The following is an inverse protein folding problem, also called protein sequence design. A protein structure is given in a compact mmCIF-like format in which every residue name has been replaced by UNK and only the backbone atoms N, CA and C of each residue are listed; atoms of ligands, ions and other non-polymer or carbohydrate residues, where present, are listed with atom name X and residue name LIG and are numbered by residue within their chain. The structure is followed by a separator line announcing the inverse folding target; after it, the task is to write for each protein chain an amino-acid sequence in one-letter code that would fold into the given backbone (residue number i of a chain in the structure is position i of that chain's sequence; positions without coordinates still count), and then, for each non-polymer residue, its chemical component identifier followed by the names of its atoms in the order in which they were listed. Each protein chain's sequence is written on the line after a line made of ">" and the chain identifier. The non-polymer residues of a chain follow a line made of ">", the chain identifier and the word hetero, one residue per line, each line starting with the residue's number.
data_IF_833214229224
#
_entry.id   IF_833214229224
#
_cell.length_a   1.000
_cell.length_b   1.000
_cell.length_c   1.000
_cell.angle_alpha   90.00
_cell.angle_beta   90.00
_cell.angle_gamma   90.00
#
_symmetry.space_group_name_H-M   'P 1'
#
loop_
_entity.id
_entity.type
_entity.pdbx_description
1 polymer ?
#
# COMPACT_ATOMS: atom_id res chain seq x y z
N UNK A 1 -22.40 -16.76 -0.15
CA UNK A 1 -22.76 -15.86 -1.52
C UNK A 1 -21.43 -15.07 -2.02
N UNK A 2 -21.18 -13.85 -1.32
CA UNK A 2 -19.77 -13.10 -1.93
C UNK A 2 -18.66 -14.16 -2.89
N UNK A 3 -18.30 -15.37 -2.45
CA UNK A 3 -17.38 -16.52 -3.11
C UNK A 3 -18.21 -17.13 -4.07
N UNK A 4 -19.57 -17.04 -4.35
CA UNK A 4 -20.08 -17.66 -5.52
C UNK A 4 -19.89 -16.35 -6.89
N UNK A 5 -20.33 -15.07 -6.00
CA UNK A 5 -20.39 -13.98 -6.94
C UNK A 5 -19.42 -14.13 -7.23
N UNK A 6 -18.13 -13.95 -6.74
CA UNK A 6 -16.79 -13.82 -7.11
C UNK A 6 -16.31 -15.08 -8.23
N UNK A 7 -16.56 -16.27 -8.23
CA UNK A 7 -16.41 -17.51 -8.96
C UNK A 7 -17.13 -17.28 -9.99
N UNK A 8 -18.24 -16.90 -10.12
CA UNK A 8 -18.98 -16.62 -11.78
C UNK A 8 -18.88 -15.51 -12.18
N UNK A 9 -17.90 -14.55 -11.93
CA UNK A 9 -17.55 -13.51 -12.79
C UNK A 9 -16.51 -13.53 -13.43
N UNK A 10 -16.40 -13.93 -14.81
CA UNK A 10 -15.06 -13.71 -15.54
C UNK A 10 -14.35 -13.29 -15.52
N UNK A 11 -14.60 -11.61 -15.66
CA UNK A 11 -13.96 -10.73 -15.45
C UNK A 11 -12.97 -10.57 -14.48
N UNK A 12 -13.23 -11.37 -13.23
CA UNK A 12 -12.34 -10.93 -11.53
C UNK A 12 -11.40 -12.71 -11.90
N UNK A 13 -9.72 -12.38 -11.44
CA UNK A 13 -9.02 -13.52 -11.66
C UNK A 13 -9.12 -14.07 -10.21
N UNK A 14 -10.26 -14.97 -10.01
CA UNK A 14 -9.95 -15.51 -8.80
C UNK A 14 -8.85 -16.86 -8.25
N UNK A 15 -7.93 -16.15 -7.31
CA UNK A 15 -7.05 -17.50 -6.75
C UNK A 15 -7.61 -18.26 -5.30
N UNK A 16 -7.93 -19.53 -5.08
CA UNK A 16 -8.23 -20.19 -3.94
C UNK A 16 -6.96 -20.47 -3.28
N UNK A 17 -6.91 -20.40 -1.82
CA UNK A 17 -5.87 -21.08 -1.12
C UNK A 17 -6.92 -21.94 0.40
N UNK A 18 -6.25 -22.76 1.08
CA UNK A 18 -6.86 -23.37 1.75
C UNK A 18 -6.27 -22.95 3.25
N UNK A 19 -5.52 -21.77 3.31
CA UNK A 19 -5.07 -21.23 4.58
C UNK A 19 -5.42 -19.87 4.19
N UNK A 20 -5.71 -19.00 5.13
CA UNK A 20 -6.35 -17.52 5.11
C UNK A 20 -5.50 -16.45 5.48
N UNK A 21 -4.56 -17.15 6.06
CA UNK A 21 -3.13 -16.21 6.26
C UNK A 21 -2.20 -16.53 4.95
N UNK A 22 -1.83 -17.21 4.75
CA UNK A 22 -1.29 -17.47 3.23
C UNK A 22 -2.17 -16.50 1.63
N UNK A 23 -3.25 -16.98 2.05
CA UNK A 23 -4.15 -16.16 0.58
C UNK A 23 -4.12 -14.64 1.24
N UNK A 24 -4.30 -13.88 2.16
CA UNK A 24 -3.60 -12.78 2.94
C UNK A 24 -2.43 -12.30 2.38
N UNK A 25 -1.51 -12.96 2.48
CA UNK A 25 0.37 -12.86 2.39
C UNK A 25 0.59 -12.45 0.36
N UNK A 26 -0.42 -13.99 0.26
CA UNK A 26 -0.25 -13.76 -1.44
C UNK A 26 -1.11 -12.49 -2.11
N UNK A 27 -2.49 -11.83 -1.47
CA UNK A 27 -3.13 -11.05 -1.90
C UNK A 27 -1.90 -9.83 -1.64
N UNK A 28 -1.07 -9.17 -0.34
CA UNK A 28 -0.27 -8.62 0.00
C UNK A 28 0.78 -8.33 -1.38
N UNK A 29 1.14 -9.92 -1.39
CA UNK A 29 2.15 -9.79 -2.62
C UNK A 29 1.73 -9.43 -4.16
N UNK A 30 0.50 -9.46 -4.20
CA UNK A 30 0.16 -9.56 -5.67
C UNK A 30 -0.81 -7.91 -6.00
N UNK A 31 -0.52 -7.31 -4.60
CA UNK A 31 -1.11 -5.95 -4.83
C UNK A 31 0.79 -5.22 -5.01
N UNK A 32 1.19 -5.27 -4.03
CA UNK A 32 2.38 -4.61 -3.90
C UNK A 32 3.42 -5.36 -5.64
N UNK A 33 2.82 -5.74 -6.38
CA UNK A 33 3.18 -5.89 -7.38
C UNK A 33 2.92 -5.44 -8.86
N UNK A 34 1.40 -5.31 -8.45
CA UNK A 34 0.81 -4.70 -9.42
C UNK A 34 0.54 -3.22 -9.25
N UNK A 35 0.64 -2.71 -8.10
CA UNK A 35 0.44 -1.49 -7.57
C UNK A 35 -1.38 -1.16 -7.68
N UNK A 36 -2.07 -2.10 -7.49
CA UNK A 36 -3.51 -2.02 -7.29
C UNK A 36 -3.88 -2.61 -6.56
N UNK A 37 -5.13 -2.14 -5.98
CA UNK A 37 -6.57 -2.80 -4.85
C UNK A 37 -6.13 -4.44 -5.15
N UNK A 38 -6.27 -5.07 -4.17
CA UNK A 38 -6.37 -6.48 -4.25
C UNK A 38 -6.96 -6.85 -3.18
N UNK A 39 -8.67 -7.92 -3.82
CA UNK A 39 -9.62 -8.28 -2.63
C UNK A 39 -9.11 -9.45 -2.22
N UNK A 40 -9.59 -9.59 -1.13
CA UNK A 40 -9.02 -11.03 -0.35
C UNK A 40 -10.54 -11.20 0.38
N UNK A 41 -11.12 -12.54 0.19
CA UNK A 41 -12.25 -12.67 0.88
C UNK A 41 -12.46 -13.91 1.71
N UNK A 42 -12.70 -13.52 2.76
CA UNK A 42 -12.99 -14.95 3.61
C UNK A 42 -14.21 -15.52 4.16
N UNK A 43 -14.15 -16.56 5.15
CA UNK A 43 -15.75 -16.83 5.94
C UNK A 43 -15.64 -15.61 7.30
N UNK A 44 -16.48 -16.10 8.43
CA UNK A 44 -16.93 -15.60 9.14
C UNK A 44 -15.40 -16.31 10.32
N UNK A 45 -15.84 -15.86 11.70
CA UNK A 45 -14.81 -16.58 12.75
C UNK A 45 -13.45 -15.98 12.91
N UNK A 46 -12.59 -16.67 12.84
CA UNK A 46 -11.22 -16.78 13.00
C UNK A 46 -10.32 -16.46 11.84
N UNK A 47 -11.38 -16.87 10.61
CA UNK A 47 -10.89 -16.68 9.34
C UNK A 47 -10.52 -14.95 9.76
N UNK A 48 -11.34 -14.11 9.36
CA UNK A 48 -10.58 -12.88 9.91
C UNK A 48 -9.86 -12.67 10.17
N UNK A 49 -9.78 -13.03 11.61
CA UNK A 49 -8.77 -12.81 12.16
C UNK A 49 -7.23 -13.45 11.55
N UNK A 50 -7.37 -14.74 11.10
CA UNK A 50 -5.75 -14.78 10.03
C UNK A 50 -5.72 -14.52 8.89
N UNK A 51 -6.21 -12.90 8.54
CA UNK A 51 -5.62 -11.60 7.71
C UNK A 51 -5.13 -11.18 8.57
N UNK A 52 -5.62 -10.73 9.60
CA UNK A 52 -4.22 -9.45 10.88
C UNK A 52 -2.66 -9.71 10.71
N UNK A 53 -2.05 -10.13 9.98
CA UNK A 53 -0.93 -10.52 9.90
C UNK A 53 -0.25 -9.28 8.72
N UNK A 54 -1.08 -9.89 7.63
CA UNK A 54 -0.64 -9.38 6.27
C UNK A 54 -1.37 -8.02 6.28
N UNK A 55 -2.62 -7.74 7.16
CA UNK A 55 -3.12 -6.48 7.21
C UNK A 55 -2.11 -5.40 7.80
N UNK A 56 -1.39 -5.77 9.12
CA UNK A 56 -0.32 -5.31 9.73
C UNK A 56 0.84 -4.89 8.75
N UNK A 57 1.32 -6.12 7.80
CA UNK A 57 1.93 -5.68 6.84
C UNK A 57 1.61 -4.56 5.35
N UNK A 58 0.32 -4.89 4.78
CA UNK A 58 -0.12 -3.84 4.33
C UNK A 58 -0.46 -2.32 4.58
N UNK A 59 -0.44 -2.20 6.13
CA UNK A 59 -0.43 -0.94 6.69
C UNK A 59 0.87 0.01 6.54
N UNK A 60 1.63 -0.67 7.36
CA UNK A 60 3.11 -0.71 6.94
C UNK A 60 3.90 -0.31 5.72
N UNK A 61 3.69 -1.60 5.00
CA UNK A 61 4.10 -1.04 3.45
C UNK A 61 3.45 -0.65 2.42
N UNK A 62 1.82 0.67 2.95
CA UNK A 62 1.44 1.09 2.11
C UNK A 62 0.04 0.32 1.30
N UNK A 63 0.25 -1.24 1.33
CA UNK A 63 -0.16 -1.95 -0.09
C UNK A 63 -1.86 -1.58 0.14
N UNK A 64 -2.06 -1.39 -1.00
CA UNK A 64 -3.81 -1.49 -1.09
C UNK A 64 -4.56 -2.82 -1.02
N UNK A 65 -4.77 -3.20 0.12
CA UNK A 65 -6.30 -4.32 -0.24
C UNK A 65 -7.16 -4.16 -0.12
N UNK A 66 -8.31 -5.03 -0.18
CA UNK A 66 -9.41 -4.84 0.34
C UNK A 66 -10.45 -6.21 1.20
N UNK A 67 -10.32 -5.86 2.01
CA UNK A 67 -10.93 -7.07 3.06
C UNK A 67 -12.19 -7.78 3.27
N UNK A 68 -12.85 -7.96 2.12
CA UNK A 68 -13.80 -8.72 2.62
C UNK A 68 -14.33 -9.84 3.61
N UNK A 69 -14.82 -9.25 4.60
CA UNK A 69 -14.75 -10.73 5.74
C UNK A 69 -16.61 -10.90 5.49
N UNK A 70 -16.77 -12.50 5.29
CA UNK A 70 -18.38 -12.77 5.80
C UNK A 70 -18.61 -13.03 7.40
N UNK A 71 -19.45 -12.64 7.95
CA UNK A 71 -20.09 -12.41 9.07
C UNK A 71 -21.72 -13.12 9.31
N UNK A 72 -21.84 -13.02 10.39
CA UNK A 72 -23.18 -13.41 11.12
C UNK A 72 -24.48 -12.10 10.62
N UNK A 73 -25.31 -12.07 10.72
CA UNK A 73 -26.47 -11.14 10.86
C UNK A 73 -26.69 -10.62 11.90
N UNK A 74 -26.57 -9.27 12.17
CA UNK A 74 -26.55 -8.73 13.60
C UNK A 74 -27.72 -9.56 15.18
N UNK A 75 -28.60 -9.96 14.49
CA UNK A 75 -29.33 -10.93 15.68
C UNK A 75 -28.36 -12.29 15.98
N UNK A 76 -27.67 -12.67 15.38
CA UNK A 76 -26.17 -13.74 15.65
C UNK A 76 -25.49 -13.49 16.52
N UNK A 77 -24.97 -11.97 16.52
CA UNK A 77 -23.64 -11.39 17.07
C UNK A 77 -23.97 -11.41 18.96
N UNK A 78 -22.86 -11.63 19.34
CA UNK A 78 -22.77 -11.92 20.63
C UNK A 78 -23.68 -12.58 21.82
N UNK A 79 -24.19 -13.96 20.64
CA UNK A 79 -25.14 -14.53 21.12
C UNK A 79 -24.33 -15.90 21.57
N UNK A 80 -23.42 -16.50 21.34
CA UNK A 80 -22.75 -17.62 21.38
C UNK A 80 -22.92 -18.14 20.03
N UNK A 81 -23.31 -18.09 18.82
CA UNK A 81 -23.29 -18.53 17.53
C UNK A 81 -22.76 -18.79 17.02
N UNK A 82 -22.30 -19.93 16.58
CA UNK A 82 -20.77 -20.96 15.67
C UNK A 82 -20.49 -19.83 14.77
N UNK A 83 -19.07 -20.23 14.81
CA UNK A 83 -17.95 -19.69 13.74
C UNK A 83 -18.41 -17.62 14.34
N UNK A 84 -18.79 -17.26 14.90
CA UNK A 84 -19.04 -15.77 15.19
C UNK A 84 -17.56 -14.95 16.11
N UNK A 85 -17.22 -14.03 15.93
CA UNK A 85 -16.68 -13.32 16.70
C UNK A 85 -17.19 -11.94 16.42
N UNK A 86 -16.66 -11.11 17.21
CA UNK A 86 -16.76 -9.67 17.21
C UNK A 86 -15.76 -9.14 15.94
N UNK A 87 -15.98 -9.01 14.62
CA UNK A 87 -15.89 -8.80 13.60
C UNK A 87 -16.05 -6.66 13.32
N UNK A 88 -16.41 -6.58 13.58
CA UNK A 88 -16.50 -5.34 13.19
C UNK A 88 -15.48 -4.62 13.89
N UNK A 89 -14.81 -3.32 13.35
CA UNK A 89 -12.95 -3.19 13.36
C UNK A 89 -12.07 -3.67 14.09
N UNK A 90 -12.53 -4.64 13.56
CA UNK A 90 -11.43 -6.19 13.95
C UNK A 90 -9.84 -6.17 13.52
N UNK A 91 -9.74 -4.91 12.63
CA UNK A 91 -8.43 -4.39 12.52
C UNK A 91 -7.99 -2.99 12.98
N UNK A 92 -8.88 -2.59 13.68
CA UNK A 92 -8.48 -1.53 14.70
C UNK A 92 -8.01 -0.33 13.51
N UNK A 93 -7.00 0.73 14.08
CA UNK A 93 -6.18 1.16 12.86
C UNK A 93 -5.51 1.15 12.11
N UNK A 94 -5.28 -0.55 11.59
CA UNK A 94 -4.69 -1.05 10.49
C UNK A 94 -5.47 -1.37 8.91
N UNK A 95 -6.82 -1.29 9.95
CA UNK A 95 -7.66 -0.81 8.43
C UNK A 95 -7.58 0.77 8.39
N UNK A 96 -7.25 1.76 6.86
CA UNK A 96 -7.59 2.96 6.96
C UNK A 96 -9.29 3.16 7.01
N UNK A 97 -10.57 2.52 6.26
CA UNK A 97 -11.52 2.49 6.35
C UNK A 97 -12.13 1.31 6.78
N UNK A 98 -13.09 1.21 7.38
CA UNK A 98 -14.12 0.12 7.73
C UNK A 98 -15.56 0.57 7.89
N UNK A 99 -16.15 0.17 7.47
CA UNK A 99 -17.52 -0.49 6.94
C UNK A 99 -18.27 -2.12 7.49
N UNK A 100 -19.22 -2.01 8.48
CA UNK A 100 -20.19 -2.67 8.62
C UNK A 100 -21.62 -2.48 7.32
N UNK A 101 -21.18 -3.75 6.60
CA UNK A 101 -22.48 -3.34 5.43
C UNK A 101 -23.85 -3.43 5.62
N UNK A 102 -24.74 -3.41 5.18
CA UNK A 102 -26.21 -3.61 5.39
C UNK A 102 -26.37 -5.00 4.80
N UNK A 103 -27.46 -5.50 5.39
CA UNK A 103 -27.54 -6.98 5.53
C UNK A 103 -28.23 -7.07 3.70
N UNK A 104 -28.00 -8.04 2.79
CA UNK A 104 -28.57 -7.88 1.57
C UNK A 104 -29.93 -7.85 1.44
N UNK A 105 -30.76 -7.33 0.79
CA UNK A 105 -32.13 -7.31 0.52
C UNK A 105 -32.50 -7.22 -1.04
N UNK A 106 -33.78 -7.82 -1.37
CA UNK A 106 -33.83 -7.40 -2.73
C UNK A 106 -34.69 -6.47 -3.34
N UNK A 107 -34.36 -6.16 -4.24
CA UNK A 107 -34.76 -4.57 -5.03
C UNK A 107 -33.42 -3.63 -5.77
N UNK A 108 -33.71 -2.84 -6.30
CA UNK A 108 -33.09 -1.85 -7.05
C UNK A 108 -32.25 -1.02 -5.87
N UNK A 109 -32.65 -1.07 -4.49
CA UNK A 109 -32.42 0.23 -3.34
C UNK A 109 -31.47 -0.48 -3.24
N UNK A 110 -31.35 -1.70 -2.53
CA UNK A 110 -30.29 -2.55 -2.07
C UNK A 110 -29.01 -2.66 -3.24
N UNK A 111 -29.58 -3.26 -4.48
CA UNK A 111 -28.40 -3.06 -5.16
C UNK A 111 -27.60 -2.40 -5.37
N UNK A 112 -28.28 -0.81 -5.45
CA UNK A 112 -27.53 0.28 -5.48
C UNK A 112 -26.62 0.61 -4.39
N UNK A 113 -27.36 0.13 -3.15
CA UNK A 113 -26.23 0.79 -2.03
C UNK A 113 -25.15 -0.37 -2.30
N UNK A 114 -25.03 -1.57 -2.51
CA UNK A 114 -23.68 -2.52 -2.83
C UNK A 114 -23.18 -1.97 -3.39
N UNK A 115 -23.60 -1.46 -4.51
CA UNK A 115 -22.80 -0.88 -5.76
C UNK A 115 -21.75 0.12 -4.89
N UNK A 116 -22.80 1.51 -4.47
CA UNK A 116 -22.46 2.12 -3.76
C UNK A 116 -20.80 1.95 -2.72
N UNK A 117 -20.88 0.88 -2.00
CA UNK A 117 -20.20 0.30 -0.87
C UNK A 117 -18.94 -0.18 -1.87
N UNK A 118 -19.29 -1.02 -2.43
CA UNK A 118 -18.21 -1.54 -3.12
C UNK A 118 -17.22 -0.42 -4.34
N UNK A 119 -17.71 0.84 -4.58
CA UNK A 119 -17.11 1.30 -5.18
C UNK A 119 -16.37 2.29 -4.46
N UNK A 120 -16.61 2.67 -3.06
CA UNK A 120 -16.49 3.21 -1.86
C UNK A 120 -14.97 2.83 -1.49
N UNK A 121 -15.66 1.20 -1.20
CA UNK A 121 -14.14 0.67 -0.80
C UNK A 121 -12.98 0.51 -1.69
N UNK A 122 -13.35 0.00 -3.25
CA UNK A 122 -12.50 0.59 -3.76
C UNK A 122 -11.50 1.75 -3.55
N UNK A 123 -12.19 2.85 -4.09
CA UNK A 123 -11.81 4.06 -3.67
C UNK A 123 -10.84 4.26 -2.84
N UNK A 124 -11.50 3.90 -1.45
CA UNK A 124 -11.10 4.36 -0.29
C UNK A 124 -9.12 3.51 -0.23
N UNK A 125 -9.64 2.15 -0.88
CA UNK A 125 -8.48 1.27 -1.01
C UNK A 125 -7.32 1.85 -2.24
N UNK A 126 -7.72 2.71 -3.26
CA UNK A 126 -6.26 3.48 -4.26
C UNK A 126 -5.32 4.50 -3.25
N UNK A 127 -6.22 4.85 -2.35
CA UNK A 127 -5.26 5.19 -1.26
C UNK A 127 -4.93 4.62 -0.34
N UNK A 128 -3.07 4.83 -0.32
CA UNK A 128 -2.34 3.51 -0.01
C UNK A 128 -2.40 2.75 1.95
N UNK A 129 -3.23 1.65 1.86
CA UNK A 129 -3.20 1.03 2.85
C UNK A 129 -4.49 0.18 2.78
N UNK A 130 -4.93 -0.69 3.45
CA UNK A 130 -5.97 -1.71 3.43
C UNK A 130 -7.40 -0.85 3.93
N UNK A 131 -8.44 -1.58 3.75
CA UNK A 131 -9.84 -1.18 3.79
C UNK A 131 -10.40 -2.75 4.32
N UNK A 132 -11.34 -2.38 5.09
CA UNK A 132 -11.98 -3.58 5.45
C UNK A 132 -13.52 -2.73 5.50
N UNK A 133 -14.36 -4.03 4.98
CA UNK A 133 -15.43 -4.04 4.60
C UNK A 133 -16.38 -5.04 5.33
N UNK A 134 -16.73 -5.84 6.24
CA UNK A 134 -17.52 -7.02 7.03
C UNK A 134 -19.25 -6.81 6.25
N UNK A 135 -19.30 -7.94 6.03
CA UNK A 135 -20.31 -8.44 4.62
C UNK A 135 -21.41 -9.54 5.69
N UNK A 136 -22.16 -8.60 6.18
CA UNK A 136 -23.27 -9.73 7.12
C UNK A 136 -24.09 -10.45 6.04
N UNK A 137 -24.74 -11.90 6.44
CA UNK A 137 -25.77 -12.36 5.35
C UNK A 137 -26.32 -13.09 6.43
N UNK A 138 -27.85 -13.45 5.92
CA UNK A 138 -28.89 -14.43 6.39
C UNK A 138 -27.89 -15.75 5.44
N UNK A 139 -29.00 -16.39 6.03
CA UNK A 139 -29.56 -18.19 5.28
C UNK A 139 -30.89 -17.72 4.57
N UNK A 140 -30.73 -18.51 3.16
CA UNK A 140 -30.25 -19.27 2.62
C UNK A 140 -29.06 -18.53 2.21
N UNK A 141 -27.47 -19.17 2.52
CA UNK A 141 -26.42 -18.36 1.95
C UNK A 141 -25.80 -19.01 0.20
N UNK A 142 -26.48 -20.42 0.13
CA UNK A 142 -26.74 -20.79 -1.53
C UNK A 142 -27.72 -20.18 -2.16
N UNK A 143 -28.06 -19.66 -3.59
CA UNK A 143 -28.77 -19.50 -3.99
C UNK A 143 -29.74 -20.46 -4.25
N UNK A 144 -31.58 -20.80 -4.11
CA UNK A 144 -31.92 -21.88 -4.78
C UNK A 144 -32.25 -21.81 -6.05
N UNK A 145 -32.14 -22.02 -7.24
CA UNK A 145 -32.42 -21.95 -8.66
C UNK A 145 -31.22 -21.36 -9.25
N UNK A 146 -31.22 -21.18 -10.83
CA UNK A 146 -30.55 -20.90 -11.37
C UNK A 146 -29.53 -19.41 -11.17
N UNK A 147 -28.39 -19.42 -11.41
CA UNK A 147 -27.52 -18.83 -10.78
C UNK A 147 -27.91 -16.97 -12.01
N UNK A 148 -28.02 -16.06 -11.19
CA UNK A 148 -28.90 -14.49 -11.49
C UNK A 148 -27.73 -14.44 -12.35
N UNK A 149 -27.51 -14.32 -14.07
CA UNK A 149 -26.48 -13.67 -14.89
C UNK A 149 -26.41 -12.12 -14.39
N UNK A 150 -25.58 -11.57 -13.79
CA UNK A 150 -24.75 -10.30 -13.72
C UNK A 150 -25.03 -9.55 -15.35
N UNK A 151 -26.11 -9.34 -15.15
CA UNK A 151 -26.54 -8.50 -16.66
C UNK A 151 -25.42 -6.95 -16.56
N UNK A 152 -25.75 -6.39 -17.78
CA UNK A 152 -24.75 -5.56 -18.28
C UNK A 152 -25.01 -4.07 -16.99
N UNK A 153 -24.73 -4.73 -15.73
CA UNK A 153 -25.03 -3.35 -14.32
C UNK A 153 -23.76 -2.73 -14.81
N UNK A 154 -22.44 -2.70 -15.06
CA UNK A 154 -21.32 -1.95 -15.68
C UNK A 154 -21.40 -0.95 -16.25
N UNK A 155 -22.90 -0.18 -16.89
CA UNK A 155 -22.70 0.84 -17.76
C UNK A 155 -23.05 2.24 -17.05
N UNK A 156 -23.32 1.95 -16.24
CA UNK A 156 -23.24 3.09 -15.33
C UNK A 156 -23.27 4.10 -14.50
N UNK A 157 -21.55 3.53 -14.22
CA UNK A 157 -20.62 3.94 -13.65
C UNK A 157 -19.41 4.41 -14.79
N UNK A 158 -19.39 4.65 -15.84
CA UNK A 158 -19.07 4.85 -16.61
C UNK A 158 -18.26 6.42 -16.64
N UNK A 159 -18.16 6.80 -15.85
CA UNK A 159 -17.74 8.30 -15.26
C UNK A 159 -17.24 8.66 -13.98
N UNK A 160 -18.07 7.85 -13.28
CA UNK A 160 -17.21 8.20 -11.76
C UNK A 160 -15.00 8.02 -11.72
N UNK A 161 -14.68 8.87 -12.14
CA UNK A 161 -13.12 9.42 -11.99
C UNK A 161 -12.93 8.89 -10.30
N UNK A 162 -11.93 8.01 -10.48
CA UNK A 162 -11.22 7.84 -9.03
C UNK A 162 -10.79 9.21 -8.75
N UNK A 163 -11.47 9.84 -7.92
CA UNK A 163 -11.24 10.86 -6.87
C UNK A 163 -9.86 10.94 -6.98
N UNK A 164 -8.75 12.10 -7.64
CA UNK A 164 -7.69 11.75 -6.97
C UNK A 164 -7.09 12.01 -5.27
N UNK A 165 -6.73 10.63 -5.20
CA UNK A 165 -6.67 10.92 -3.27
C UNK A 165 -6.22 12.54 -3.23
N UNK A 166 -5.98 12.90 -1.45
CA UNK A 166 -6.05 14.03 -1.11
C UNK A 166 -4.59 14.94 -1.81
N UNK A 167 -4.59 16.07 -2.72
CA UNK A 167 -3.95 16.84 -3.46
C UNK A 167 -2.66 16.57 -2.27
N UNK A 168 -1.54 16.24 -2.37
CA UNK A 168 -0.39 16.67 -2.15
C UNK A 168 -0.23 18.15 -2.40
N UNK A 169 0.05 19.26 -1.72
CA UNK A 169 0.18 20.44 -1.88
C UNK A 169 1.15 20.76 -3.54
N UNK A 170 1.39 21.88 -3.91
CA UNK A 170 2.24 21.86 -4.96
C UNK A 170 3.56 21.32 -4.80
N UNK A 171 4.14 20.78 -5.36
CA UNK A 171 5.55 19.77 -5.21
C UNK A 171 6.74 20.80 -5.49
N UNK A 172 6.98 21.37 -3.53
CA UNK A 172 7.83 21.78 -3.74
C UNK A 172 9.39 21.91 -4.34
N UNK A 173 9.70 21.52 -5.43
CA UNK A 173 10.45 21.28 -6.54
C UNK A 173 11.92 22.19 -6.45
N UNK A 174 11.50 23.75 -6.25
CA UNK A 174 12.48 24.60 -5.72
C UNK A 174 12.83 24.57 -4.17
N UNK A 175 12.55 24.11 -3.63
CA UNK A 175 13.31 23.65 -2.34
C UNK A 175 14.19 22.87 -2.62
N UNK A 176 14.09 21.69 -3.12
CA UNK A 176 14.61 20.52 -3.68
C UNK A 176 15.81 20.79 -4.00
N UNK A 177 15.64 21.44 -4.92
CA UNK A 177 16.95 22.15 -5.98
C UNK A 177 18.11 22.93 -5.15
N UNK A 178 17.13 24.06 -4.03
CA UNK A 178 17.94 24.95 -3.07
C UNK A 178 18.94 24.22 -2.42
N UNK A 179 18.24 23.10 -1.79
CA UNK A 179 19.05 22.14 -0.68
C UNK A 179 19.71 21.12 -0.72
N UNK A 180 20.27 20.80 -2.50
CA UNK A 180 21.10 19.66 -2.98
C UNK A 180 21.76 20.44 -4.16
N UNK A 181 21.84 22.22 -4.00
CA UNK A 181 22.21 22.80 -4.73
C UNK A 181 24.15 22.95 -4.42
N UNK A 182 24.93 22.64 -4.95
CA UNK A 182 26.49 23.15 -4.51
C UNK A 182 26.88 22.15 -3.08
N UNK A 183 26.21 21.11 -3.28
CA UNK A 183 26.77 19.85 -2.66
C UNK A 183 28.04 18.94 -3.29
N UNK A 184 29.00 18.85 -3.12
CA UNK A 184 29.66 17.71 -4.02
C UNK A 184 29.32 16.09 -3.55
N UNK A 185 29.66 15.92 -2.28
CA UNK A 185 29.28 15.10 -1.68
C UNK A 185 27.75 14.40 -1.56
N UNK A 186 26.92 14.02 -2.18
CA UNK A 186 25.65 13.65 -2.15
C UNK A 186 25.63 12.07 -2.10
N UNK A 187 24.28 11.36 -1.82
CA UNK A 187 24.31 9.99 -1.84
C UNK A 187 23.01 9.78 -1.98
N UNK A 188 22.04 9.39 -2.96
CA UNK A 188 20.47 9.03 -3.11
C UNK A 188 20.80 7.43 -2.14
N UNK A 189 19.57 7.69 -1.50
CA UNK A 189 19.47 6.43 -0.26
C UNK A 189 17.97 6.15 -1.23
N UNK A 190 17.77 4.81 -1.80
CA UNK A 190 16.30 3.77 -2.42
C UNK A 190 16.05 3.13 -1.15
N UNK A 191 15.13 3.34 -0.61
CA UNK A 191 14.04 2.43 0.54
C UNK A 191 12.60 1.85 -0.20
N UNK A 192 11.88 1.27 0.62
CA UNK A 192 10.73 -0.02 -0.47
C UNK A 192 10.67 1.94 -1.11
N UNK A 193 10.17 1.29 -2.27
CA UNK A 193 9.60 2.51 -3.13
C UNK A 193 8.31 1.90 -3.63
N UNK A 194 6.92 2.89 -3.00
CA UNK A 194 5.60 2.33 -3.80
C UNK A 194 6.12 2.42 -5.58
N UNK A 195 6.05 3.49 -6.15
CA UNK A 195 6.18 3.62 -7.34
C UNK A 195 7.68 3.74 -7.53
N UNK A 196 8.24 2.48 -8.13
CA UNK A 196 10.08 2.74 -8.55
C UNK A 196 9.73 3.69 -9.80
N UNK A 197 11.00 4.62 -9.72
CA UNK A 197 10.87 5.46 -10.85
C UNK A 197 12.36 5.64 -11.51
N UNK A 198 12.65 5.18 -12.53
CA UNK A 198 13.95 4.77 -13.56
C UNK A 198 14.96 6.24 -13.22
N UNK A 199 14.11 7.83 -13.48
CA UNK A 199 14.16 8.95 -13.59
C UNK A 199 15.26 9.51 -12.15
N UNK A 200 15.15 8.66 -11.34
CA UNK A 200 16.24 8.73 -9.95
C UNK A 200 17.59 8.52 -10.36
N UNK A 201 17.63 7.73 -11.50
CA UNK A 201 18.85 7.55 -11.50
C UNK A 201 19.42 8.68 -12.74
N UNK A 202 18.32 9.47 -13.70
CA UNK A 202 18.66 10.45 -13.88
C UNK A 202 19.29 11.63 -13.70
N UNK A 203 18.46 12.15 -12.14
CA UNK A 203 18.83 12.92 -10.92
C UNK A 203 20.50 12.22 -10.70
N UNK A 204 20.36 11.45 -10.25
CA UNK A 204 21.55 10.72 -9.53
C UNK A 204 23.04 11.40 -11.01
N UNK A 205 22.69 10.81 -12.12
CA UNK A 205 23.63 11.38 -13.09
C UNK A 205 23.96 12.91 -12.86
N UNK A 206 23.05 13.70 -12.87
CA UNK A 206 23.17 15.15 -12.94
C UNK A 206 23.95 15.66 -11.73
N UNK A 207 23.74 15.35 -10.71
CA UNK A 207 23.84 15.29 -9.42
C UNK A 207 26.04 14.87 -9.33
N UNK A 208 25.67 14.43 -9.92
CA UNK A 208 27.13 12.75 -9.89
C UNK A 208 27.41 12.37 -8.38
N UNK A 209 26.13 11.60 -7.83
CA UNK A 209 25.62 11.17 -6.58
C UNK A 209 25.93 9.75 -6.90
N UNK A 210 26.29 9.14 -6.03
CA UNK A 210 25.96 7.37 -6.05
C UNK A 210 24.91 7.12 -5.49
N UNK A 211 24.32 6.16 -5.73
CA UNK A 211 22.68 5.60 -5.73
C UNK A 211 22.65 4.50 -4.91
N UNK A 212 22.48 4.19 -3.53
CA UNK A 212 22.10 3.00 -2.87
C UNK A 212 20.89 2.21 -3.39
N UNK A 213 20.58 0.99 -3.73
CA UNK A 213 19.03 0.44 -3.96
C UNK A 213 19.08 -0.85 -2.58
N UNK A 214 17.98 -0.61 -1.63
CA UNK A 214 17.81 -1.39 -1.21
C UNK A 214 16.91 -2.80 -1.75
N UNK A 215 16.84 -4.02 -1.58
CA UNK A 215 15.88 -5.19 -2.01
C UNK A 215 14.65 -4.84 -2.60
N UNK A 216 13.70 -3.70 -1.72
CA UNK A 216 12.87 -3.75 -1.78
C UNK A 216 12.31 -1.86 -2.68
N UNK A 217 13.52 -1.65 -3.37
CA UNK A 217 13.23 -0.20 -4.03
C UNK A 217 12.71 -0.54 -5.02
N UNK A 218 12.76 -1.47 -5.29
CA UNK A 218 12.54 -1.86 -7.07
C UNK A 218 13.23 -1.66 -8.41
N UNK A 219 14.60 -1.04 -7.50
CA UNK A 219 15.42 0.01 -8.73
C UNK A 219 16.86 -0.38 -8.46
N UNK A 220 17.02 -1.98 -7.82
CA UNK A 220 18.62 -2.62 -7.82
C UNK A 220 19.26 -2.85 -9.69
N UNK A 221 19.29 -2.04 -10.82
CA UNK A 221 20.02 -2.21 -11.67
C UNK A 221 20.57 -1.89 -11.59
N UNK A 222 21.64 -2.07 -13.15
CA UNK A 222 22.75 -1.49 -13.33
C UNK A 222 22.96 0.17 -13.71
N UNK A 223 23.76 1.00 -12.38
CA UNK A 223 23.97 1.92 -11.88
C UNK A 223 23.49 2.25 -10.63
N UNK A 224 23.15 1.33 -9.57
CA UNK A 224 23.12 1.68 -8.07
C UNK A 224 23.69 0.39 -7.91
N UNK A 225 24.38 0.80 -6.67
CA UNK A 225 24.62 0.02 -5.45
C UNK A 225 24.61 -0.89 -4.90
N UNK A 226 24.39 -2.23 -5.24
CA UNK A 226 23.75 -3.01 -4.51
C UNK A 226 23.90 -4.00 -3.97
N UNK A 227 25.16 -3.89 -3.12
CA UNK A 227 25.85 -4.20 -2.05
C UNK A 227 26.33 -3.69 -1.45
N UNK A 228 25.76 -2.46 -1.30
CA UNK A 228 26.67 -1.53 -1.04
C UNK A 228 26.16 -1.14 1.40
N UNK A 229 25.46 -2.53 1.61
CA UNK A 229 25.47 -2.96 2.66
C UNK A 229 26.82 -3.52 3.21
N UNK A 230 27.93 -4.35 2.47
CA UNK A 230 29.22 -4.61 2.94
C UNK A 230 30.43 -3.41 2.97
N UNK A 231 30.09 -2.25 2.00
CA UNK A 231 30.95 -1.14 2.01
C UNK A 231 30.55 -0.11 3.39
N UNK A 232 29.22 -0.22 4.04
CA UNK A 232 28.93 0.67 4.84
C UNK A 232 28.98 -0.01 6.14
N UNK A 233 29.32 -1.47 6.12
CA UNK A 233 29.82 -2.01 7.28
C UNK A 233 31.61 -1.77 8.09
N UNK A 234 32.22 -1.14 6.47
CA UNK A 234 33.49 -1.22 7.00
C UNK A 234 33.60 0.79 7.56
N UNK A 235 33.90 0.85 9.17
CA UNK A 235 34.30 2.33 9.44
C UNK A 235 35.42 3.05 8.02
N UNK A 236 36.34 2.72 8.15
CA UNK A 236 37.25 3.03 7.46
C UNK A 236 36.94 3.52 6.03
N UNK A 237 36.08 2.85 5.72
CA UNK A 237 35.42 3.40 4.27
C UNK A 237 34.38 4.80 4.52
N UNK A 238 33.79 4.81 5.18
CA UNK A 238 32.93 5.69 5.81
C UNK A 238 33.50 6.95 6.40
N UNK A 239 34.75 6.65 6.99
CA UNK A 239 35.51 7.88 7.30
C UNK A 239 36.04 8.52 6.27
N UNK A 240 36.03 8.19 4.66
CA UNK A 240 36.90 8.27 3.82
C UNK A 240 35.44 8.95 2.83
N UNK A 241 34.56 8.39 3.05
CA UNK A 241 33.51 8.56 1.96
C UNK A 241 31.57 9.10 2.70
N UNK A 242 32.10 9.30 3.78
CA UNK A 242 30.63 9.89 4.24
C UNK A 242 30.42 10.98 3.87
N UNK A 243 28.56 11.19 2.92
CA UNK A 243 28.31 11.66 2.45
C UNK A 243 27.90 13.42 3.07
N UNK A 244 28.03 14.09 2.73
CA UNK A 244 27.10 15.69 3.42
C UNK A 244 26.04 15.97 3.12
N UNK A 245 25.07 15.33 2.49
CA UNK A 245 24.07 14.94 2.26
C UNK A 245 23.33 13.59 1.74
N UNK A 246 22.36 12.95 2.43
CA UNK A 246 21.51 12.22 2.02
C UNK A 246 20.20 12.48 1.58
N UNK A 247 19.86 11.87 0.47
CA UNK A 247 18.28 12.01 -0.22
C UNK A 247 17.45 10.45 -0.23
N UNK A 248 16.76 10.27 1.11
CA UNK A 248 16.30 8.98 0.66
C UNK A 248 14.73 9.88 0.22
N UNK A 249 15.10 8.41 -0.74
CA UNK A 249 13.78 7.92 -1.07
C UNK A 249 12.74 7.02 -1.17
N UNK A 250 11.43 7.64 -0.15
CA UNK A 250 10.78 6.13 0.30
C UNK A 250 11.10 5.69 1.54
N UNK A 251 10.99 4.32 1.91
CA UNK A 251 10.82 3.91 3.47
C UNK A 251 12.16 4.07 3.85
N UNK A 252 12.32 4.13 5.08
CA UNK A 252 13.90 3.67 5.91
C UNK A 252 14.49 2.79 5.17
N UNK A 253 15.99 3.17 5.42
CA UNK A 253 16.84 1.81 5.11
C UNK A 253 16.26 0.24 6.13
N UNK A 254 16.42 -0.95 5.77
CA UNK A 254 16.15 -1.83 6.69
C UNK A 254 17.54 -2.62 7.11
N UNK A 255 18.16 -2.43 6.44
CA UNK A 255 19.48 -2.93 7.07
C UNK A 255 20.24 -2.09 8.05
N UNK A 256 21.23 -2.60 9.06
CA UNK A 256 21.46 -1.43 10.55
C UNK A 256 22.20 -0.76 9.65
N UNK A 257 23.29 -1.45 9.07
CA UNK A 257 24.24 -0.27 8.15
C UNK A 257 24.09 0.88 7.37
N UNK A 258 22.63 0.90 6.70
CA UNK A 258 22.02 1.51 6.02
C UNK A 258 21.17 2.74 7.05
N UNK A 259 20.67 1.97 7.97
CA UNK A 259 20.16 2.73 9.49
C UNK A 259 21.15 3.86 9.81
N UNK A 260 22.68 3.05 10.20
CA UNK A 260 23.50 3.83 10.38
C UNK A 260 24.01 4.85 9.58
N UNK A 261 23.91 4.79 8.76
CA UNK A 261 24.62 5.79 7.51
C UNK A 261 23.65 6.93 7.69
N UNK A 262 22.32 6.95 7.19
CA UNK A 262 21.08 7.78 7.27
C UNK A 262 21.05 8.54 8.58
N UNK A 263 21.21 7.77 9.78
CA UNK A 263 21.19 8.81 11.05
C UNK A 263 22.52 9.15 11.50
N UNK A 264 23.51 8.76 10.77
CA UNK A 264 24.56 9.60 10.98
C UNK A 264 24.92 10.54 9.92
N UNK A 265 23.96 10.68 9.06
CA UNK A 265 24.17 11.85 7.86
C UNK A 265 24.50 13.28 8.36
N UNK A 266 25.35 14.21 7.59
CA UNK A 266 25.31 15.60 8.44
C UNK A 266 23.77 16.56 8.04
N UNK A 267 23.45 15.75 6.67
CA UNK A 267 22.24 16.44 6.53
C UNK A 267 21.41 15.24 5.93
N UNK A 268 20.19 15.19 6.00
CA UNK A 268 19.06 14.02 5.86
C UNK A 268 17.91 14.73 5.21
N UNK A 269 17.46 14.33 3.64
CA UNK A 269 16.49 14.75 3.34
C UNK A 269 15.70 13.54 2.56
N UNK A 270 14.29 13.41 2.90
CA UNK A 270 12.73 12.47 2.73
C UNK A 270 12.39 13.30 1.43
N UNK A 271 12.46 12.27 0.50
CA UNK A 271 11.68 12.53 -0.46
C UNK A 271 10.34 11.47 -0.44
N UNK A 272 9.23 11.77 -0.55
CA UNK A 272 8.35 10.69 -0.76
C UNK A 272 6.72 11.35 -1.11
N UNK A 273 5.85 10.63 -1.64
CA UNK A 273 4.98 11.85 -2.75
C UNK A 273 3.54 11.61 -1.58
N UNK A 274 3.49 10.78 -0.54
CA UNK A 274 2.66 10.39 0.12
C UNK A 274 3.19 11.27 1.76
N UNK A 275 3.84 11.71 1.91
CA UNK A 275 4.96 12.08 3.02
C UNK A 275 4.16 11.44 4.68
N UNK A 276 4.56 10.27 3.96
CA UNK A 276 4.24 9.30 5.30
C UNK A 276 5.30 8.44 5.92
N UNK A 277 6.73 8.53 5.07
CA UNK A 277 7.74 7.82 5.31
C UNK A 277 7.94 7.94 6.89
N UNK A 278 8.47 6.89 7.67
CA UNK A 278 8.86 7.31 9.18
C UNK A 278 10.24 7.50 9.12
N UNK A 279 10.31 8.68 9.50
CA UNK A 279 12.01 9.08 10.25
C UNK A 279 12.19 8.59 11.54
N UNK A 280 12.80 7.14 11.47
CA UNK A 280 13.44 6.57 12.90
C UNK A 280 14.17 7.39 13.62
N UNK A 281 14.96 8.18 13.02
CA UNK A 281 15.88 9.11 14.21
C UNK A 281 15.65 10.35 13.95
N UNK A 282 14.30 10.80 13.50
CA UNK A 282 13.73 12.48 13.69
C UNK A 282 14.59 13.70 13.19
N UNK A 283 15.96 13.02 12.77
CA UNK A 283 16.71 14.05 11.70
C UNK A 283 16.86 14.75 10.50
N UNK A 284 15.14 14.43 9.68
CA UNK A 284 14.79 14.76 8.31
C UNK A 284 15.09 16.24 8.92
N UNK A 285 16.00 16.99 7.95
CA UNK A 285 15.64 18.58 7.81
C UNK A 285 14.76 18.92 6.73
N UNK A 286 14.36 18.65 5.99
CA UNK A 286 13.56 18.74 5.05
C UNK A 286 13.03 16.75 4.61
N UNK A 287 11.55 17.58 4.10
CA UNK A 287 10.10 16.19 3.64
C UNK A 287 10.11 16.91 2.16
N UNK A 288 10.03 16.40 1.54
CA UNK A 288 9.52 16.80 0.13
C UNK A 288 7.97 16.18 -0.64
N UNK A 289 7.11 16.23 -0.58
CA UNK A 289 5.88 15.73 -0.83
C UNK A 289 5.61 15.70 -2.42
N UNK A 290 7.13 14.49 -3.20
CA UNK A 290 7.13 15.31 -4.61
C UNK A 290 6.97 13.75 -5.13
N UNK A 291 6.87 13.52 -6.66
CA UNK A 291 7.57 12.26 -7.28
C UNK A 291 8.70 12.11 -7.40
N UNK A 292 9.33 11.15 -7.87
CA UNK A 292 10.57 11.27 -8.44
C UNK A 292 10.85 11.90 -9.70
N UNK A 293 9.93 11.87 -10.59
CA UNK A 293 9.96 12.09 -11.89
C UNK A 293 9.62 13.38 -12.05
N UNK A 294 9.41 14.21 -11.53
CA UNK A 294 9.02 15.52 -10.96
C UNK A 294 10.18 16.51 -11.03
N UNK A 295 11.12 15.49 -10.03
CA UNK A 295 12.48 16.49 -9.45
C UNK A 295 13.23 16.24 -11.02
N UNK A 296 13.44 14.90 -11.57
CA UNK A 296 13.86 15.06 -12.92
C UNK A 296 13.77 15.58 -13.57
N UNK A 297 12.48 16.53 -14.01
CA UNK A 297 12.35 17.57 -14.59
C UNK A 297 12.69 18.90 -14.74
N UNK A 298 12.14 19.11 -13.20
CA UNK A 298 12.57 20.26 -12.56
C UNK A 298 13.93 20.53 -11.99
N UNK A 299 14.76 20.00 -11.94
CA UNK A 299 16.31 20.16 -11.45
C UNK A 299 17.10 19.93 -13.20
N UNK A 300 16.60 21.11 -13.43
CA UNK A 300 17.55 21.30 -14.89
C UNK A 300 18.30 22.71 -14.42
#
# INVERSE_FOLDING_TARGET
>A
PIALALARNERIRLHVHLDERASAFFALGLAKASDRPVVVACTSGTAAANLFPAVVEAWTARVPMILLTADRPPELRGVGANQTIDQRELYGRYARWFTDAPLPAQGPDSMRTWMILGHEAYRQACWPGPVHVNLPYREPLVPAGDPVRLGSVATGFAGVSLGEGPSAGEPDIGGFVDAVAGVERGLLYLGSLRTPSPFILDLATRLGWPVIAEPTSGLRIPGTLRAAQFLLSSEAFLEIHRPEVVVQFGAAPTSRAGLGLVGAASRLLIVDPDDLVADPHGRAEHRFAVHAGQLAHGAV
#
